data_IF_160520127670
#
_entry.id   IF_160520127670
#
_cell.length_a   1.000
_cell.length_b   1.000
_cell.length_c   1.000
_cell.angle_alpha   90.00
_cell.angle_beta   90.00
_cell.angle_gamma   90.00
#
_symmetry.space_group_name_H-M   'P 1'
#
loop_
_entity.id
_entity.type
_entity.pdbx_description
1 polymer ?
#
# COMPACT_ATOMS: atom_id res chain seq x y z
N UNK A 1 3.11 18.81 0.46
CA UNK A 1 1.35 18.08 -0.56
C UNK A 1 2.93 19.71 -1.83
N UNK A 2 3.08 21.09 -1.33
CA UNK A 2 3.50 21.85 -2.53
C UNK A 2 4.74 20.80 -3.24
N UNK A 3 5.57 20.66 -2.58
CA UNK A 3 6.88 19.99 -3.27
C UNK A 3 6.46 18.75 -4.26
N UNK A 4 5.46 18.44 -3.89
CA UNK A 4 4.92 17.12 -4.86
C UNK A 4 4.41 17.44 -5.83
N UNK A 5 3.71 18.65 -6.29
CA UNK A 5 3.48 19.46 -7.54
C UNK A 5 4.81 19.65 -8.59
N UNK A 6 4.62 18.46 -9.57
CA UNK A 6 4.59 18.85 -10.60
C UNK A 6 4.67 20.04 -12.08
N UNK A 7 3.65 20.47 -11.58
CA UNK A 7 3.53 22.15 -12.29
C UNK A 7 4.22 23.22 -11.65
N UNK A 8 4.56 24.27 -12.31
CA UNK A 8 5.06 25.38 -12.23
C UNK A 8 4.83 26.65 -12.56
N UNK A 9 4.64 27.63 -11.96
CA UNK A 9 4.23 28.95 -12.21
C UNK A 9 4.30 28.93 -13.49
N UNK A 10 4.32 29.91 -14.71
CA UNK A 10 4.71 30.40 -15.66
C UNK A 10 5.25 29.50 -16.83
N UNK A 11 4.91 27.66 -16.61
CA UNK A 11 5.02 26.84 -17.84
C UNK A 11 4.13 26.62 -18.18
N UNK A 12 4.06 25.84 -19.19
CA UNK A 12 2.53 25.76 -20.32
C UNK A 12 1.61 24.92 -19.48
N UNK A 13 0.83 25.04 -19.34
CA UNK A 13 -0.27 23.99 -18.97
C UNK A 13 0.11 22.84 -19.54
N UNK A 14 -0.06 21.72 -18.86
CA UNK A 14 0.07 20.18 -19.15
C UNK A 14 -1.03 19.41 -18.13
N UNK A 15 -1.93 18.69 -18.83
CA UNK A 15 -2.69 18.22 -17.94
C UNK A 15 -2.51 16.75 -17.42
N UNK A 16 -1.41 15.96 -18.07
CA UNK A 16 -0.26 14.70 -17.24
C UNK A 16 0.49 15.10 -16.11
N UNK A 17 0.90 16.56 -16.05
CA UNK A 17 1.63 16.68 -15.14
C UNK A 17 0.24 17.36 -14.07
N UNK A 18 -0.45 17.99 -14.11
CA UNK A 18 -1.28 18.18 -13.30
C UNK A 18 -2.35 16.96 -13.15
N UNK A 19 -2.28 15.91 -13.49
CA UNK A 19 -2.79 14.16 -12.95
C UNK A 19 -1.49 13.41 -11.72
N UNK A 20 -0.32 13.69 -12.81
CA UNK A 20 1.02 13.20 -11.85
C UNK A 20 1.21 13.65 -10.74
N UNK A 21 0.28 15.09 -10.21
CA UNK A 21 0.81 15.81 -8.93
C UNK A 21 -0.22 15.40 -8.12
N UNK A 22 -1.49 14.84 -8.80
CA UNK A 22 -2.74 14.35 -7.79
C UNK A 22 -2.42 12.98 -7.59
N UNK A 23 -1.45 12.25 -8.03
CA UNK A 23 -1.18 10.65 -8.05
C UNK A 23 -0.12 11.02 -6.83
N UNK A 24 1.00 11.45 -6.84
CA UNK A 24 2.15 12.04 -5.91
C UNK A 24 1.42 12.52 -4.67
N UNK A 25 0.47 13.41 -4.34
CA UNK A 25 0.25 14.13 -3.46
C UNK A 25 -0.96 12.93 -2.85
N UNK A 26 -1.84 11.95 -3.26
CA UNK A 26 -3.04 10.97 -2.59
C UNK A 26 -1.54 9.86 -2.55
N UNK A 27 -0.68 9.53 -2.84
CA UNK A 27 0.45 8.43 -1.96
C UNK A 27 0.83 9.11 -1.24
N UNK A 28 1.59 10.67 -1.18
CA UNK A 28 2.05 11.05 -0.01
C UNK A 28 1.05 11.25 1.43
N UNK A 29 -0.15 11.60 0.83
CA UNK A 29 -1.34 11.27 2.11
C UNK A 29 -1.43 10.10 2.52
N UNK A 30 -1.78 8.76 1.80
CA UNK A 30 -1.42 7.98 2.69
C UNK A 30 -0.84 7.50 3.11
N UNK A 31 0.67 8.39 2.98
CA UNK A 31 2.33 7.48 3.52
C UNK A 31 2.38 8.32 4.97
N UNK A 32 0.89 9.37 5.28
CA UNK A 32 0.73 10.35 6.36
C UNK A 32 -0.44 9.59 7.04
N UNK A 33 -1.11 8.53 6.74
CA UNK A 33 -2.31 7.73 7.55
C UNK A 33 -3.41 7.80 7.16
N UNK A 34 -3.97 8.72 5.75
CA UNK A 34 -5.18 9.01 5.12
C UNK A 34 -5.17 8.28 3.83
N UNK A 35 -5.44 7.18 3.87
CA UNK A 35 -5.13 6.00 3.16
C UNK A 35 -6.09 6.45 1.74
N UNK A 36 -7.43 7.02 2.25
CA UNK A 36 -8.86 7.39 1.34
C UNK A 36 -8.59 8.67 1.16
N UNK A 37 -6.70 9.75 1.05
CA UNK A 37 -7.02 11.23 0.99
C UNK A 37 -7.79 10.92 -1.12
N UNK A 38 -8.20 11.88 -1.25
CA UNK A 38 -9.14 12.33 -2.16
C UNK A 38 -8.58 13.95 -2.69
N UNK A 39 -7.43 14.23 -3.74
CA UNK A 39 -6.51 15.12 -4.51
C UNK A 39 -7.69 15.37 -5.30
N UNK A 40 -8.20 16.66 -5.46
CA UNK A 40 -9.33 16.96 -6.44
C UNK A 40 -8.67 18.21 -7.14
N UNK A 41 -8.18 18.43 -8.54
CA UNK A 41 -7.86 19.54 -8.89
C UNK A 41 -8.90 20.37 -9.65
N UNK A 42 -8.86 21.73 -9.34
CA UNK A 42 -9.82 23.10 -9.68
C UNK A 42 -8.22 23.49 -10.47
N UNK A 43 -8.90 23.57 -12.14
CA UNK A 43 -8.49 24.94 -12.99
C UNK A 43 -9.93 25.94 -13.08
N UNK A 44 -8.89 27.24 -12.83
CA UNK A 44 -9.59 28.49 -13.28
C UNK A 44 -9.18 28.84 -14.32
N UNK A 45 -9.36 29.34 -15.74
CA UNK A 45 -9.10 29.61 -16.89
C UNK A 45 -9.03 31.06 -16.89
N UNK A 46 -8.28 31.88 -17.30
CA UNK A 46 -8.20 33.32 -17.49
C UNK A 46 -7.86 33.60 -18.85
N UNK A 47 -9.24 33.75 -19.75
CA UNK A 47 -9.04 33.90 -21.21
C UNK A 47 -8.07 34.92 -21.68
N UNK A 48 -7.97 35.88 -21.00
CA UNK A 48 -7.65 37.43 -21.47
C UNK A 48 -5.84 37.10 -21.03
N UNK A 49 -5.55 36.67 -19.89
CA UNK A 49 -4.65 36.54 -19.58
C UNK A 49 -3.70 35.61 -20.19
N UNK A 50 -4.37 34.78 -20.82
CA UNK A 50 -3.97 33.23 -21.56
C UNK A 50 -3.27 32.47 -20.52
N UNK A 51 -3.95 32.64 -19.21
CA UNK A 51 -3.24 31.90 -17.87
C UNK A 51 -4.13 31.02 -17.39
N UNK A 52 -3.77 29.61 -16.99
CA UNK A 52 -4.84 29.12 -15.92
C UNK A 52 -3.74 28.74 -14.41
N UNK A 53 -5.10 28.82 -13.31
CA UNK A 53 -4.55 28.65 -12.30
C UNK A 53 -4.47 27.31 -12.27
N UNK A 54 -4.06 27.00 -11.04
CA UNK A 54 -4.41 25.15 -10.81
C UNK A 54 -4.32 25.15 -8.93
N UNK A 55 -5.81 24.82 -8.79
CA UNK A 55 -5.45 24.52 -6.94
C UNK A 55 -5.86 22.92 -7.09
N UNK A 56 -5.13 22.46 -5.85
CA UNK A 56 -5.59 20.90 -5.40
C UNK A 56 -6.16 20.79 -4.46
N UNK A 57 -7.46 20.48 -4.03
CA UNK A 57 -7.84 20.59 -3.03
C UNK A 57 -7.72 19.21 -2.35
N UNK A 58 -7.04 19.29 -1.13
CA UNK A 58 -6.58 17.64 -0.98
C UNK A 58 -8.25 17.35 0.66
N UNK A 59 -8.60 16.39 0.09
CA UNK A 59 -9.26 16.08 1.02
C UNK A 59 -8.96 14.84 1.73
N UNK A 60 -8.25 14.80 3.12
CA UNK A 60 -7.88 13.76 4.11
C UNK A 60 -8.76 12.52 4.15
N UNK A 61 -10.02 13.14 4.27
CA UNK A 61 -10.78 12.28 4.55
C UNK A 61 -10.85 11.81 6.08
N UNK A 62 -11.94 10.93 6.77
CA UNK A 62 -11.85 10.84 8.10
C UNK A 62 -10.66 9.63 8.30
N UNK A 63 -9.89 9.78 9.66
CA UNK A 63 -8.74 8.36 10.06
C UNK A 63 -9.26 7.78 10.27
N UNK A 64 -8.28 6.41 9.19
CA UNK A 64 -8.66 5.39 8.63
C UNK A 64 -8.45 4.26 10.05
N UNK A 65 -9.53 3.53 10.58
CA UNK A 65 -9.18 2.51 11.23
C UNK A 65 -9.36 0.96 10.69
N UNK A 66 -8.34 0.06 10.70
CA UNK A 66 -8.08 -0.87 10.79
C UNK A 66 -9.61 -2.08 11.38
N UNK A 67 -10.90 -2.32 10.52
CA UNK A 67 -11.64 -3.34 11.12
C UNK A 67 -11.53 -4.21 11.35
N UNK A 68 -10.84 -5.02 10.42
CA UNK A 68 -10.12 -6.46 10.47
C UNK A 68 -9.32 -6.63 9.43
N UNK A 69 -8.26 -7.73 10.43
CA UNK A 69 -7.30 -8.34 9.29
C UNK A 69 -7.59 -10.05 8.67
N UNK A 70 -8.08 -10.16 7.16
CA UNK A 70 -8.58 -11.14 7.12
C UNK A 70 -7.03 -12.03 6.10
N UNK A 71 -6.49 -13.22 6.52
CA UNK A 71 -5.65 -13.94 5.83
C UNK A 71 -6.28 -14.90 5.31
N UNK A 72 -5.40 -15.05 3.92
CA UNK A 72 -5.78 -16.22 3.09
C UNK A 72 -5.15 -16.81 2.68
N UNK A 73 -5.00 -18.00 2.14
CA UNK A 73 -4.09 -18.74 1.63
C UNK A 73 -2.98 -19.24 2.60
N UNK A 74 -3.14 -19.47 3.75
CA UNK A 74 -1.85 -20.18 4.60
C UNK A 74 -2.88 -21.39 5.21
N UNK A 75 -2.86 -22.14 4.63
CA UNK A 75 -3.65 -23.91 4.63
C UNK A 75 -2.91 -24.52 5.38
N UNK A 76 -1.25 -24.62 5.78
CA UNK A 76 -0.45 -25.09 6.68
C UNK A 76 0.27 -24.17 7.61
N UNK A 77 0.56 -22.86 7.37
CA UNK A 77 0.87 -22.15 8.35
C UNK A 77 0.07 -21.35 9.06
N UNK A 78 -0.38 -21.69 10.75
CA UNK A 78 -1.21 -21.14 11.20
C UNK A 78 -1.68 -19.54 11.61
N UNK A 79 -2.83 -19.28 11.95
CA UNK A 79 -2.97 -17.54 11.84
C UNK A 79 -2.00 -16.80 12.52
N UNK A 80 -1.89 -17.44 13.48
CA UNK A 80 -0.90 -16.29 14.91
C UNK A 80 0.45 -16.51 14.34
N UNK A 81 1.25 -17.38 13.71
CA UNK A 81 2.36 -17.03 12.87
C UNK A 81 2.66 -15.76 11.72
N UNK A 82 1.29 -15.22 11.22
CA UNK A 82 1.30 -14.18 10.47
C UNK A 82 0.75 -12.88 11.05
N UNK A 83 -0.53 -13.52 12.14
CA UNK A 83 -0.57 -12.15 12.94
C UNK A 83 0.22 -11.41 13.98
N UNK A 84 0.96 -12.43 14.15
CA UNK A 84 2.63 -12.07 14.97
C UNK A 84 3.37 -11.25 14.09
N UNK A 85 3.41 -10.56 12.75
CA UNK A 85 4.66 -9.97 11.94
C UNK A 85 4.15 -8.67 11.86
N UNK A 86 2.62 -8.01 12.09
CA UNK A 86 1.91 -6.94 12.13
C UNK A 86 2.33 -6.13 13.60
N UNK A 87 2.47 -4.89 12.99
CA UNK A 87 2.92 -3.78 14.54
C UNK A 87 1.48 -3.35 14.98
N UNK A 88 0.43 -3.62 14.16
CA UNK A 88 -1.14 -2.94 14.15
C UNK A 88 -2.03 -4.20 14.35
N UNK A 89 -3.15 -3.77 15.47
CA UNK A 89 -4.41 -4.66 15.57
C UNK A 89 -5.40 -4.20 15.13
N UNK A 90 -6.24 -5.06 15.31
CA UNK A 90 -7.46 -4.98 14.58
C UNK A 90 -8.19 -3.71 15.40
N UNK A 91 -8.75 -2.11 14.95
CA UNK A 91 -9.37 -1.31 16.13
C UNK A 91 -7.90 0.11 15.69
N UNK A 92 -6.92 -0.20 15.33
CA UNK A 92 -5.44 0.57 15.37
C UNK A 92 -5.96 1.78 14.19
N UNK A 93 -5.69 2.72 14.25
CA UNK A 93 -5.37 3.61 13.12
C UNK A 93 -4.28 3.28 11.98
N UNK A 94 -4.74 3.11 10.83
CA UNK A 94 -4.23 2.73 9.81
C UNK A 94 -3.07 3.32 9.06
N UNK A 95 -1.73 2.57 9.07
CA UNK A 95 -0.71 3.16 8.87
C UNK A 95 0.12 1.87 7.49
N UNK A 96 0.28 2.86 6.80
CA UNK A 96 0.14 2.13 5.50
C UNK A 96 2.43 1.82 5.58
N UNK A 97 3.04 2.63 6.39
CA UNK A 97 4.58 2.20 6.83
C UNK A 97 4.43 0.84 7.92
N UNK A 98 3.26 0.70 8.53
CA UNK A 98 3.14 -0.26 9.33
C UNK A 98 2.79 -1.33 8.66
N UNK A 99 2.14 -1.29 7.43
CA UNK A 99 1.26 -2.35 6.67
C UNK A 99 2.67 -2.75 6.15
N UNK A 100 3.40 -1.86 4.88
CA UNK A 100 4.51 -2.37 4.41
C UNK A 100 5.47 -2.98 5.46
N UNK A 101 6.02 -2.54 6.30
CA UNK A 101 6.90 -3.45 7.37
C UNK A 101 6.47 -5.01 7.60
N UNK A 102 5.27 -5.09 7.60
CA UNK A 102 4.17 -6.33 8.27
C UNK A 102 4.70 -7.25 6.51
N UNK A 103 4.73 -6.62 5.60
CA UNK A 103 4.53 -7.10 4.57
C UNK A 103 6.03 -7.73 3.84
N UNK A 104 7.03 -6.90 4.37
CA UNK A 104 8.61 -6.87 4.22
C UNK A 104 8.67 -8.30 5.19
N UNK A 105 8.10 -8.11 6.99
CA UNK A 105 8.16 -9.25 7.56
C UNK A 105 7.50 -10.77 7.14
N UNK A 106 6.88 -10.73 6.62
CA UNK A 106 5.86 -11.86 6.26
C UNK A 106 6.96 -12.53 5.09
N UNK A 107 7.39 -11.72 3.52
CA UNK A 107 8.81 -12.21 2.58
C UNK A 107 9.62 -12.73 3.58
N UNK A 108 9.87 -11.71 4.55
CA UNK A 108 11.56 -12.59 5.26
C UNK A 108 10.98 -13.94 5.88
N UNK A 109 9.99 -14.59 6.36
CA UNK A 109 9.62 -15.43 7.34
C UNK A 109 10.70 -16.69 5.90
N UNK A 110 10.06 -16.57 4.74
CA UNK A 110 10.41 -17.62 3.69
C UNK A 110 9.46 -18.77 3.46
N UNK A 111 8.41 -18.36 3.97
CA UNK A 111 7.30 -19.98 4.39
C UNK A 111 6.34 -19.07 3.02
N UNK A 112 6.65 -17.94 2.10
CA UNK A 112 5.09 -17.75 1.41
C UNK A 112 6.14 -17.61 0.01
N UNK A 113 5.72 -17.91 -0.98
CA UNK A 113 5.80 -17.31 -2.55
C UNK A 113 5.93 -16.11 -2.57
N UNK A 114 4.66 -16.01 -2.59
CA UNK A 114 3.94 -14.37 -2.63
C UNK A 114 3.23 -14.07 -1.20
N UNK A 115 3.45 -13.00 -1.14
CA UNK A 115 3.24 -12.06 0.08
C UNK A 115 2.11 -10.70 -0.74
N UNK A 116 1.05 -10.72 -0.58
CA UNK A 116 0.49 -9.29 -0.91
C UNK A 116 -0.67 -8.74 0.34
N UNK A 117 -0.47 -7.59 0.26
CA UNK A 117 -1.50 -6.73 1.74
C UNK A 117 -1.92 -5.41 0.66
N UNK A 118 -3.37 -6.21 0.93
CA UNK A 118 -4.15 -4.61 0.24
C UNK A 118 -5.51 -4.36 1.04
N UNK A 119 -5.62 -3.28 0.52
CA UNK A 119 -7.19 -2.70 1.97
C UNK A 119 -8.23 -2.91 0.99
N UNK A 120 -9.11 -3.49 1.53
CA UNK A 120 -11.04 -3.14 1.41
C UNK A 120 -11.71 -2.48 1.73
N UNK A 121 -12.46 -1.64 1.44
CA UNK A 121 -13.45 -0.64 2.60
C UNK A 121 -14.44 -1.60 3.49
N UNK A 122 -14.23 -0.90 4.87
CA UNK A 122 -15.25 -1.73 5.76
C UNK A 122 -16.56 -1.87 6.05
N UNK A 123 -17.07 -1.77 6.92
CA UNK A 123 -18.51 -1.15 7.29
C UNK A 123 -18.71 0.15 7.33
N UNK A 124 -17.81 0.79 7.74
CA UNK A 124 -18.32 2.57 7.96
C UNK A 124 -17.15 3.07 7.20
N UNK A 125 -17.42 4.34 6.24
CA UNK A 125 -16.24 5.01 5.83
C UNK A 125 -15.33 5.47 6.21
N UNK A 126 -14.99 5.36 7.71
CA UNK A 126 -13.91 5.28 8.47
C UNK A 126 -13.22 3.99 8.67
N UNK A 127 -12.99 3.27 8.16
CA UNK A 127 -12.97 1.83 8.57
C UNK A 127 -12.78 1.06 6.69
N UNK A 128 -11.29 -0.14 7.27
CA UNK A 128 -10.55 -0.80 6.39
C UNK A 128 -10.23 -1.91 6.67
N UNK A 129 -10.62 -2.91 5.78
CA UNK A 129 -10.01 -4.34 6.13
C UNK A 129 -8.82 -4.47 5.90
N UNK A 130 -7.85 -4.95 6.18
CA UNK A 130 -6.89 -5.65 5.05
C UNK A 130 -6.66 -7.04 4.89
N UNK A 131 -6.37 -7.14 3.57
CA UNK A 131 -6.57 -8.83 3.22
C UNK A 131 -5.28 -9.01 2.64
N UNK A 132 -4.84 -9.63 3.68
CA UNK A 132 -3.48 -10.74 3.18
C UNK A 132 -3.78 -11.68 2.39
N UNK A 133 -3.17 -11.65 1.33
CA UNK A 133 -3.18 -13.16 0.74
C UNK A 133 -2.04 -13.38 0.15
N UNK A 134 -1.92 -14.47 0.65
CA UNK A 134 -0.41 -15.22 0.63
C UNK A 134 -0.48 -16.61 -0.34
N UNK A 135 0.57 -16.82 -1.15
CA UNK A 135 0.84 -18.04 -1.64
C UNK A 135 1.87 -19.10 -0.92
N UNK A 136 1.46 -20.43 -0.27
CA UNK A 136 2.75 -20.89 0.96
C UNK A 136 3.55 -21.80 -0.20
N UNK A 137 4.97 -21.64 0.24
CA UNK A 137 5.89 -22.83 -0.47
C UNK A 137 5.61 -23.90 -0.03
N UNK A 138 5.66 -24.61 -1.18
CA UNK A 138 5.86 -26.36 -1.20
C UNK A 138 7.15 -27.05 -0.06
N UNK A 139 6.68 -27.32 1.07
CA UNK A 139 7.68 -27.90 1.64
C UNK A 139 8.64 -29.25 1.20
N UNK A 140 7.71 -29.56 0.38
CA UNK A 140 8.72 -30.91 -0.06
C UNK A 140 10.46 -31.08 -1.14
N UNK A 141 11.52 -30.76 -0.53
CA UNK A 141 12.17 -31.11 -1.41
C UNK A 141 12.94 -32.55 -0.93
N UNK A 142 13.14 -32.88 -2.12
CA UNK A 142 13.16 -34.36 -2.32
C UNK A 142 14.76 -34.19 -2.67
N UNK A 143 15.54 -33.83 -1.64
CA UNK A 143 17.38 -34.81 -2.26
C UNK A 143 17.48 -36.29 -2.36
N UNK A 144 18.02 -36.82 -2.83
CA UNK A 144 18.26 -37.73 -3.30
C UNK A 144 19.98 -38.02 -3.27
N UNK A 145 20.29 -37.66 -2.21
CA UNK A 145 22.24 -37.75 -2.41
C UNK A 145 22.48 -39.77 -2.12
N UNK A 146 23.34 -40.23 -3.16
CA UNK A 146 23.89 -41.33 -3.48
C UNK A 146 25.18 -41.24 -3.86
N UNK A 147 26.09 -41.28 -2.64
CA UNK A 147 27.40 -41.37 -2.62
C UNK A 147 27.97 -43.52 -2.78
N UNK A 148 28.69 -43.19 -3.18
CA UNK A 148 29.81 -44.74 -3.35
C UNK A 148 31.34 -44.41 -3.13
N UNK A 149 31.90 -44.24 -1.44
CA UNK A 149 32.89 -44.29 -1.37
C UNK A 149 33.70 -45.88 -1.39
N UNK A 150 34.60 -45.88 -2.14
CA UNK A 150 35.47 -46.84 -2.54
C UNK A 150 36.66 -46.82 -1.57
N UNK A 151 37.38 -46.99 -0.32
CA UNK A 151 38.69 -46.50 -0.02
C UNK A 151 39.21 -48.29 -0.36
N UNK A 152 40.13 -47.98 -1.11
CA UNK A 152 41.46 -48.83 -1.37
C UNK A 152 41.67 -49.85 -0.24
#
# INVERSE_FOLDING_TARGET
MRSYSRVNVGSLYNVESVEKSVEDMQIEASRRGYAFAVVRPGGDRNFDAHTVSVVFNVDEGPRTYIERINIRGNTRTRDYVIRREFDISEGDAYNRALVDRAERRLKNLDYFKTVKITTEPGSSSDRVVLIVELEEKSTGDFSVSGGYSTTD
#
